data_IF_135027321910
#
_entry.id   IF_135027321910
#
_cell.length_a   1.000
_cell.length_b   1.000
_cell.length_c   1.000
_cell.angle_alpha   90.00
_cell.angle_beta   90.00
_cell.angle_gamma   90.00
#
_symmetry.space_group_name_H-M   'P 1'
#
loop_
_entity.id
_entity.type
_entity.pdbx_description
1 polymer ?
#
# COMPACT_ATOMS: atom_id res chain seq x y z
N UNK A 1 7.20 -9.99 5.90
CA UNK A 1 5.75 -9.98 5.83
C UNK A 1 5.02 -10.08 4.36
N UNK A 2 3.87 -9.49 3.57
CA UNK A 2 3.24 -8.78 2.94
C UNK A 2 2.20 -7.93 3.45
N UNK A 3 2.42 -6.75 3.50
CA UNK A 3 1.41 -5.55 4.36
C UNK A 3 0.25 -5.75 2.85
N UNK A 4 -1.16 -5.86 2.96
CA UNK A 4 -2.21 -5.52 2.33
C UNK A 4 -2.84 -3.97 2.51
N UNK A 5 -2.78 -3.26 1.76
CA UNK A 5 -2.95 -1.73 1.29
C UNK A 5 -3.86 -1.19 0.71
N UNK A 6 -5.50 -1.22 0.88
CA UNK A 6 -6.70 -0.89 0.13
C UNK A 6 -5.92 0.37 -0.49
N UNK A 7 -6.32 0.49 -1.75
CA UNK A 7 -6.17 2.07 -2.52
C UNK A 7 -7.46 2.91 -3.13
N UNK A 8 -7.30 3.30 -3.22
CA UNK A 8 -8.35 4.41 -4.53
C UNK A 8 -8.00 3.39 -5.66
N UNK A 9 -9.07 3.20 -6.55
CA UNK A 9 -8.90 3.06 -8.12
C UNK A 9 -7.76 3.90 -9.08
N UNK A 10 -7.82 5.38 -8.58
CA UNK A 10 -7.11 6.21 -8.76
C UNK A 10 -5.49 6.07 -8.64
N UNK A 11 -5.47 5.78 -7.63
CA UNK A 11 -4.08 5.25 -6.84
C UNK A 11 -3.50 4.07 -7.32
N UNK A 12 -4.73 2.48 -7.58
CA UNK A 12 -4.14 2.03 -7.94
C UNK A 12 -3.34 1.86 -9.15
N UNK A 13 -4.39 3.01 -10.19
CA UNK A 13 -4.08 2.75 -11.45
C UNK A 13 -2.54 3.41 -12.09
N UNK A 14 -2.70 4.95 -10.90
CA UNK A 14 -1.08 5.22 -11.09
C UNK A 14 -0.10 4.49 -10.44
N UNK A 15 -0.32 3.33 -10.06
CA UNK A 15 0.42 2.67 -9.24
C UNK A 15 2.00 2.05 -10.11
N UNK A 16 2.75 2.59 -9.80
CA UNK A 16 4.19 2.07 -10.56
C UNK A 16 4.89 1.97 -9.93
N UNK A 17 6.42 0.86 -10.76
CA UNK A 17 7.81 0.96 -10.21
C UNK A 17 8.64 2.31 -9.05
N UNK A 18 9.28 2.31 -8.36
CA UNK A 18 9.37 3.39 -8.06
C UNK A 18 8.53 5.01 -7.91
N UNK A 19 7.17 4.34 -8.21
CA UNK A 19 5.87 5.21 -7.43
C UNK A 19 5.82 5.89 -5.97
N UNK A 20 4.63 6.56 -6.15
CA UNK A 20 4.23 5.86 -4.56
C UNK A 20 2.62 6.05 -4.29
N UNK A 21 2.11 6.02 -3.60
CA UNK A 21 0.77 5.73 -3.90
C UNK A 21 0.02 6.27 -1.96
N UNK A 22 -0.96 7.00 -1.96
CA UNK A 22 -1.89 6.62 -0.71
C UNK A 22 -2.66 5.50 -0.64
N UNK A 23 -3.34 5.13 1.03
CA UNK A 23 -3.92 4.32 0.70
C UNK A 23 -4.20 3.86 1.81
N UNK A 24 -5.08 3.38 2.73
CA UNK A 24 -5.91 2.63 3.61
C UNK A 24 -5.55 1.41 4.44
N UNK A 25 -4.64 1.25 5.48
CA UNK A 25 -4.60 0.01 6.28
C UNK A 25 -5.93 -0.35 7.41
N UNK A 26 -6.48 -1.57 7.02
CA UNK A 26 -7.31 -1.82 8.39
C UNK A 26 -6.75 -3.41 9.25
N UNK A 27 -6.36 -2.78 10.28
CA UNK A 27 -6.22 -4.20 11.11
C UNK A 27 -6.69 -3.93 12.29
N UNK A 28 -6.85 -2.87 13.49
CA UNK A 28 -8.04 -2.87 14.54
C UNK A 28 -8.36 -1.27 14.40
N UNK A 29 -8.26 -0.62 13.12
CA UNK A 29 -9.00 0.68 12.92
C UNK A 29 -8.64 1.13 11.38
N UNK A 30 -8.55 2.20 10.90
CA UNK A 30 -8.69 2.95 9.63
C UNK A 30 -7.15 3.49 10.02
N UNK A 31 -5.84 2.72 9.23
CA UNK A 31 -4.72 3.71 9.40
C UNK A 31 -4.26 4.07 8.29
N UNK A 32 -3.98 5.75 7.92
CA UNK A 32 -3.38 6.14 6.62
C UNK A 32 -2.08 5.82 6.50
N UNK A 33 -1.79 5.15 5.27
CA UNK A 33 -0.22 4.47 4.94
C UNK A 33 -0.12 5.77 3.86
N UNK A 34 1.38 6.51 3.72
CA UNK A 34 1.99 6.69 2.36
C UNK A 34 2.97 5.76 1.78
N UNK A 35 2.83 5.01 0.67
CA UNK A 35 3.79 3.99 0.12
C UNK A 35 4.55 4.59 -0.89
N UNK A 36 6.23 4.63 -0.48
CA UNK A 36 7.00 4.23 -1.66
C UNK A 36 6.70 2.97 -2.44
N UNK A 37 6.53 2.78 -3.52
CA UNK A 37 6.45 1.76 -4.21
C UNK A 37 8.13 1.18 -4.75
N UNK A 38 8.65 0.22 -4.33
CA UNK A 38 10.00 -0.47 -5.34
C UNK A 38 9.48 -1.30 -6.49
N UNK A 39 10.28 -2.07 -6.39
CA UNK A 39 10.13 -3.01 -7.80
C UNK A 39 8.77 -3.84 -7.92
N UNK A 40 7.69 -3.47 -8.88
CA UNK A 40 6.57 -4.37 -9.11
C UNK A 40 7.00 -5.98 -9.58
N UNK A 41 6.35 -6.99 -8.97
CA UNK A 41 6.88 -8.01 -9.02
C UNK A 41 4.88 -8.61 -9.62
N UNK A 42 5.09 -9.64 -10.32
CA UNK A 42 3.98 -10.45 -10.72
C UNK A 42 3.38 -11.22 -9.55
N UNK A 43 1.67 -10.87 -9.10
CA UNK A 43 0.57 -11.10 -8.58
C UNK A 43 0.84 -12.34 -8.14
N UNK A 44 0.65 -13.40 -7.81
CA UNK A 44 0.56 -14.39 -7.90
C UNK A 44 -0.92 -14.61 -7.09
N UNK A 45 -2.19 -15.14 -7.81
CA UNK A 45 -3.29 -15.34 -6.71
C UNK A 45 -3.18 -16.22 -6.13
N UNK A 46 -4.00 -16.00 -4.97
CA UNK A 46 -4.26 -16.72 -4.21
C UNK A 46 -5.51 -17.59 -4.33
N UNK A 47 -6.07 -18.70 -3.87
CA UNK A 47 -7.36 -18.81 -3.59
C UNK A 47 -8.29 -18.57 -2.76
N UNK A 48 -7.86 -17.93 -2.01
CA UNK A 48 -8.33 -17.31 -0.78
C UNK A 48 -8.45 -15.54 -1.77
N UNK A 49 -7.81 -14.98 -2.32
CA UNK A 49 -8.49 -13.94 -2.62
C UNK A 49 -9.37 -13.55 -3.81
N UNK A 50 -10.00 -12.40 -3.51
CA UNK A 50 -11.83 -12.18 -4.43
C UNK A 50 -11.27 -11.86 -5.56
N UNK A 51 -12.13 -12.77 -6.45
CA UNK A 51 -11.81 -12.99 -7.88
C UNK A 51 -12.32 -11.51 -8.52
N UNK A 52 -12.62 -10.71 -7.47
CA UNK A 52 -13.65 -9.41 -7.91
C UNK A 52 -12.73 -8.83 -8.09
N UNK A 53 -11.81 -8.41 -7.31
CA UNK A 53 -10.57 -7.49 -6.53
C UNK A 53 -9.45 -7.65 -7.57
N UNK A 54 -8.77 -6.22 -7.62
CA UNK A 54 -7.49 -6.42 -8.45
C UNK A 54 -6.21 -6.16 -7.56
N UNK A 55 -5.26 -6.67 -7.68
CA UNK A 55 -4.08 -6.90 -6.72
C UNK A 55 -2.67 -6.73 -7.83
N UNK A 56 -1.89 -5.75 -6.81
CA UNK A 56 -0.75 -5.87 -7.48
C UNK A 56 0.47 -6.00 -6.37
N UNK A 57 1.69 -6.68 -6.75
CA UNK A 57 2.40 -6.79 -5.40
C UNK A 57 3.58 -5.97 -5.50
N UNK A 58 4.55 -5.11 -4.87
CA UNK A 58 5.86 -4.61 -4.95
C UNK A 58 6.33 -4.97 -3.97
N UNK A 59 8.08 -4.83 -4.37
CA UNK A 59 9.09 -5.37 -2.98
C UNK A 59 10.02 -4.16 -2.90
N UNK A 60 10.60 -4.35 -1.45
CA UNK A 60 11.61 -3.22 -1.31
C UNK A 60 10.79 -1.56 -1.37
N UNK A 61 9.24 -2.08 -0.50
CA UNK A 61 8.29 -0.68 -0.49
C UNK A 61 8.90 -0.44 1.13
N UNK A 62 9.31 1.20 0.89
CA UNK A 62 8.61 2.19 2.39
C UNK A 62 7.65 2.58 2.59
N UNK A 63 6.86 1.84 3.41
CA UNK A 63 5.59 2.14 4.06
C UNK A 63 6.00 3.59 5.32
N UNK A 64 4.95 4.61 5.39
CA UNK A 64 4.75 5.85 5.96
C UNK A 64 3.34 5.38 6.93
N UNK A 65 3.15 5.29 7.86
CA UNK A 65 2.00 5.32 8.99
C UNK A 65 1.83 6.65 9.41
N UNK A 66 0.00 7.30 9.43
CA UNK A 66 -0.34 8.15 10.02
C UNK A 66 -1.40 7.91 10.50
N UNK A 67 -1.95 8.53 11.78
CA UNK A 67 -3.32 8.31 12.41
C UNK A 67 -4.33 8.98 11.60
N UNK A 68 -3.88 10.09 10.49
CA UNK A 68 -5.10 11.35 9.73
C UNK A 68 -4.70 11.31 8.14
N UNK A 69 -4.91 11.47 7.89
CA UNK A 69 -4.95 11.97 5.85
C UNK A 69 -4.16 13.09 6.09
N UNK A 70 -4.48 14.62 6.91
CA UNK A 70 -3.68 15.84 7.31
C UNK A 70 -2.27 15.21 7.13
N UNK A 71 -2.13 14.13 8.22
CA UNK A 71 -0.49 13.73 8.38
C UNK A 71 0.20 13.29 7.79
N UNK A 72 -0.74 12.95 6.79
CA UNK A 72 -0.48 12.43 5.30
C UNK A 72 0.46 13.40 4.54
N UNK A 73 -0.08 14.39 4.15
CA UNK A 73 -0.31 15.19 3.42
C UNK A 73 1.06 16.39 4.02
N UNK A 74 0.42 16.20 4.97
CA UNK A 74 1.72 17.43 5.74
C UNK A 74 3.59 16.85 5.91
N UNK A 75 3.44 15.15 5.62
CA UNK A 75 4.44 14.59 5.79
C UNK A 75 5.30 14.19 7.38
N UNK A 76 4.13 14.25 8.25
CA UNK A 76 3.70 14.36 9.65
C UNK A 76 3.94 12.69 10.08
N UNK A 77 4.58 11.33 9.90
CA UNK A 77 4.17 10.26 10.24
C UNK A 77 4.73 9.50 11.41
N UNK A 78 3.74 8.93 11.77
CA UNK A 78 4.05 8.23 13.53
C UNK A 78 4.68 7.24 13.45
N UNK A 79 5.07 6.34 12.67
CA UNK A 79 6.20 5.04 12.51
C UNK A 79 6.28 5.39 10.90
N UNK A 80 7.59 4.30 10.89
CA UNK A 80 7.99 3.73 9.16
C UNK A 80 8.46 2.66 9.00
N UNK A 81 8.49 1.92 8.28
CA UNK A 81 8.86 0.70 7.43
C UNK A 81 9.69 0.26 6.58
N UNK A 82 10.88 -0.13 5.92
CA UNK A 82 11.53 0.00 5.16
C UNK A 82 11.93 -1.39 4.64
N UNK A 83 11.90 -1.43 3.47
CA UNK A 83 12.45 -2.89 2.41
C UNK A 83 11.08 -3.84 2.63
N UNK A 84 9.94 -3.61 2.96
CA UNK A 84 8.94 -4.82 3.21
C UNK A 84 8.26 -4.80 1.89
N UNK A 85 7.43 -5.60 1.38
CA UNK A 85 6.58 -6.00 0.53
C UNK A 85 5.33 -5.53 1.02
N UNK A 86 4.85 -4.67 -0.57
CA UNK A 86 3.46 -4.35 -0.42
C UNK A 86 2.36 -4.79 -1.54
N UNK A 87 1.52 -5.54 -0.80
CA UNK A 87 0.26 -5.64 -1.71
C UNK A 87 -0.76 -4.48 -2.02
N UNK A 88 -0.80 -3.81 -2.51
CA UNK A 88 -1.89 -3.05 -3.17
C UNK A 88 -3.82 -3.57 -3.89
N UNK A 89 -4.42 -3.03 -3.33
CA UNK A 89 -5.99 -3.68 -3.98
C UNK A 89 -6.81 -2.77 -4.11
N UNK A 90 -7.77 -2.97 -5.09
CA UNK A 90 -9.14 -1.80 -4.75
C UNK A 90 -10.30 -2.49 -5.03
#
# INVERSE_FOLDING_TARGET
MALRIKVEREEFDAAATDGYVYGELRLQGIIYVYVELGTEREFISQPSDNPNTEYRIFTNCNIFFAETEKQVDEGDFAAEQRGETVIIYC
#
